data_IF_995030427476
#
_entry.id   IF_995030427476
#
_cell.length_a   1.000
_cell.length_b   1.000
_cell.length_c   1.000
_cell.angle_alpha   90.00
_cell.angle_beta   90.00
_cell.angle_gamma   90.00
#
_symmetry.space_group_name_H-M   'P 1'
#
loop_
_entity.id
_entity.type
_entity.pdbx_description
1 polymer ?
#
# COMPACT_ATOMS: atom_id res chain seq x y z
N UNK A 1 -15.33 -3.09 -3.32
CA UNK A 1 -13.86 -4.06 -2.37
C UNK A 1 -13.25 -3.47 -1.83
N UNK A 2 -13.62 -3.23 -0.05
CA UNK A 2 -12.84 -2.21 0.31
C UNK A 2 -11.34 -2.21 0.41
N UNK A 3 -10.58 -1.28 0.12
CA UNK A 3 -9.07 -1.20 -0.15
C UNK A 3 -8.80 -0.92 1.18
N UNK A 4 -8.44 -2.62 1.54
CA UNK A 4 -7.81 -2.31 3.14
C UNK A 4 -6.65 -1.22 3.50
N UNK A 5 -5.96 -0.59 2.20
CA UNK A 5 -5.00 -0.12 2.72
C UNK A 5 -5.76 1.48 2.91
N UNK A 6 -6.71 1.94 2.79
CA UNK A 6 -7.92 3.30 2.75
C UNK A 6 -8.43 3.25 4.15
N UNK A 7 -8.40 1.74 5.10
CA UNK A 7 -8.67 1.76 6.10
C UNK A 7 -8.52 2.50 7.27
N UNK A 8 -9.10 3.33 8.19
CA UNK A 8 -8.32 4.65 9.36
C UNK A 8 -9.27 4.05 10.24
N UNK A 9 -7.94 4.54 12.14
CA UNK A 9 -8.42 4.39 12.90
C UNK A 9 -9.22 5.65 13.97
N UNK A 10 -10.29 5.12 14.57
CA UNK A 10 -10.60 6.26 14.74
C UNK A 10 -9.82 7.34 15.76
N UNK A 11 -10.25 8.17 15.78
CA UNK A 11 -9.19 9.39 16.42
C UNK A 11 -9.20 9.16 17.76
N UNK A 12 -10.34 8.78 18.67
CA UNK A 12 -10.41 8.65 20.33
C UNK A 12 -9.38 7.24 20.02
N UNK A 13 -9.25 6.28 19.81
CA UNK A 13 -8.27 5.15 20.01
C UNK A 13 -7.02 5.63 19.87
N UNK A 14 -6.69 6.34 18.72
CA UNK A 14 -5.39 7.20 18.15
C UNK A 14 -4.70 8.02 19.55
N UNK A 15 -5.48 8.94 20.11
CA UNK A 15 -5.75 9.65 21.12
C UNK A 15 -4.93 8.83 22.63
N UNK A 16 -5.85 7.47 22.63
CA UNK A 16 -5.67 6.99 23.68
C UNK A 16 -4.71 6.17 23.88
N UNK A 17 -3.91 5.69 22.32
CA UNK A 17 -2.44 4.50 22.62
C UNK A 17 -1.82 5.71 23.24
N UNK A 18 -1.35 7.10 22.22
CA UNK A 18 -1.00 8.01 21.85
C UNK A 18 -0.42 8.39 23.04
N UNK A 19 -1.41 8.89 24.48
CA UNK A 19 -1.40 9.02 25.97
C UNK A 19 -0.49 8.10 26.75
N UNK A 20 -0.93 6.37 26.81
CA UNK A 20 -0.35 5.68 27.04
C UNK A 20 1.45 5.11 26.82
N UNK A 21 1.25 5.88 25.63
CA UNK A 21 3.48 5.23 24.98
C UNK A 21 3.49 6.50 25.36
N UNK A 22 3.46 7.97 25.53
CA UNK A 22 4.04 8.67 25.95
C UNK A 22 3.83 9.39 27.51
N UNK A 23 3.39 8.59 27.58
CA UNK A 23 2.86 8.30 30.03
C UNK A 23 4.42 7.21 30.11
N UNK A 24 4.43 5.84 29.37
CA UNK A 24 5.38 4.71 29.64
C UNK A 24 6.70 5.58 29.09
N UNK A 25 6.36 6.25 28.08
CA UNK A 25 7.73 7.46 27.62
C UNK A 25 8.76 8.11 28.96
N UNK A 26 7.74 8.93 29.91
CA UNK A 26 7.97 9.45 30.04
C UNK A 26 8.70 9.10 31.90
N UNK A 27 8.23 7.81 31.73
CA UNK A 27 8.49 6.94 33.28
C UNK A 27 9.53 6.22 33.19
N UNK A 28 10.49 5.96 31.28
CA UNK A 28 11.04 5.04 30.65
C UNK A 28 11.01 3.52 31.11
N UNK A 29 9.38 2.92 30.97
CA UNK A 29 8.84 2.06 31.43
C UNK A 29 8.40 1.68 30.06
N UNK A 30 7.99 1.80 28.71
CA UNK A 30 7.87 1.63 27.13
C UNK A 30 7.94 0.18 27.31
N UNK A 31 6.68 -0.41 27.35
CA UNK A 31 6.34 -1.69 26.46
C UNK A 31 6.06 -1.87 25.80
N UNK A 32 6.97 -3.20 24.85
CA UNK A 32 6.48 -3.94 23.68
C UNK A 32 4.97 -3.69 22.83
N UNK A 33 3.86 -3.79 23.92
CA UNK A 33 2.75 -3.58 23.56
C UNK A 33 2.60 -1.87 23.75
N UNK A 34 2.52 -1.46 24.26
CA UNK A 34 2.08 0.33 24.38
C UNK A 34 3.07 0.92 22.51
N UNK A 35 4.12 0.37 22.83
CA UNK A 35 4.62 0.68 21.64
C UNK A 35 3.94 -0.15 20.52
N UNK A 36 3.57 -1.04 20.49
CA UNK A 36 2.71 -1.96 18.86
C UNK A 36 1.25 -1.35 18.91
N UNK A 37 0.72 -0.96 20.39
CA UNK A 37 -0.82 -0.42 20.05
C UNK A 37 -0.61 0.81 19.50
N UNK A 38 0.23 1.92 19.62
CA UNK A 38 0.09 3.37 19.34
C UNK A 38 1.10 3.43 17.63
N UNK A 39 2.40 2.35 17.48
CA UNK A 39 2.20 2.40 15.70
C UNK A 39 1.11 1.47 14.89
N UNK A 40 0.46 0.99 15.52
CA UNK A 40 -0.78 0.26 14.84
C UNK A 40 -1.89 1.30 14.41
N UNK A 41 -2.01 2.29 15.11
CA UNK A 41 -2.63 3.08 14.96
C UNK A 41 -2.68 4.20 13.76
N UNK A 42 -0.71 4.78 14.29
CA UNK A 42 -0.39 5.67 13.31
C UNK A 42 -0.43 5.02 12.29
N UNK A 43 0.37 3.67 11.87
CA UNK A 43 0.12 3.10 10.39
C UNK A 43 -0.90 3.13 9.34
N UNK A 44 -1.93 3.02 10.63
CA UNK A 44 -3.59 3.20 9.96
C UNK A 44 -4.22 4.84 9.61
N UNK A 45 -3.05 6.05 9.93
CA UNK A 45 -3.54 7.29 10.32
C UNK A 45 -3.44 7.65 8.58
N UNK A 46 -4.26 9.07 8.39
CA UNK A 46 -4.57 9.49 6.95
C UNK A 46 -3.48 10.54 6.28
N UNK A 47 -2.36 10.66 7.78
CA UNK A 47 -0.81 11.50 7.38
C UNK A 47 0.26 10.73 7.55
N UNK A 48 0.88 11.36 6.29
CA UNK A 48 1.85 10.31 6.08
C UNK A 48 3.03 10.41 7.01
N UNK A 49 2.92 11.84 7.52
CA UNK A 49 4.26 11.92 8.85
C UNK A 49 3.89 10.85 9.79
N UNK A 50 2.80 10.88 10.49
CA UNK A 50 2.30 9.58 11.28
C UNK A 50 2.93 8.05 11.03
N UNK A 51 2.34 7.79 9.88
CA UNK A 51 2.60 6.26 9.11
C UNK A 51 3.81 6.01 9.08
N UNK A 52 4.76 7.05 8.66
CA UNK A 52 6.42 6.89 8.76
C UNK A 52 6.89 7.05 10.24
N UNK A 53 6.64 7.27 11.41
CA UNK A 53 6.69 7.06 12.53
C UNK A 53 6.10 6.30 12.97
N UNK A 54 5.19 5.15 12.58
CA UNK A 54 4.73 4.25 13.06
C UNK A 54 5.22 3.02 12.65
N UNK A 55 6.21 3.40 11.46
CA UNK A 55 6.91 2.38 10.68
C UNK A 55 8.55 2.03 11.52
N UNK A 56 8.84 3.11 11.90
CA UNK A 56 9.88 3.19 12.74
C UNK A 56 9.98 2.58 13.88
N UNK A 57 8.56 2.45 14.73
CA UNK A 57 8.36 2.43 16.13
C UNK A 57 7.89 0.95 15.78
N UNK A 58 7.30 0.33 14.61
CA UNK A 58 7.57 -1.41 13.96
C UNK A 58 8.83 -1.58 13.54
N UNK A 59 9.79 -0.89 13.61
CA UNK A 59 11.49 -1.33 12.91
C UNK A 59 12.05 -1.51 14.29
N UNK A 60 12.00 -1.10 15.05
CA UNK A 60 12.17 -0.70 16.39
C UNK A 60 12.17 -1.93 17.41
N UNK A 61 11.12 -2.09 17.24
CA UNK A 61 10.02 -3.70 17.97
C UNK A 61 10.24 -4.85 17.26
N UNK A 62 10.64 -4.60 16.07
CA UNK A 62 11.36 -6.02 14.95
C UNK A 62 12.84 -6.19 15.53
N UNK A 63 13.34 -5.56 15.74
CA UNK A 63 14.69 -5.43 16.57
C UNK A 63 14.82 -6.41 17.58
N UNK A 64 13.52 -5.68 18.66
CA UNK A 64 14.13 -5.96 19.72
C UNK A 64 13.03 -6.84 20.81
N UNK A 65 11.94 -7.21 20.31
CA UNK A 65 11.21 -8.33 20.14
C UNK A 65 10.65 -9.33 19.54
N UNK A 66 10.85 -10.62 19.77
CA UNK A 66 10.57 -11.73 18.64
C UNK A 66 9.18 -12.02 18.77
N UNK A 67 8.50 -12.16 19.86
CA UNK A 67 7.38 -12.69 20.39
C UNK A 67 6.14 -12.25 18.92
N UNK A 68 6.43 -10.68 18.86
CA UNK A 68 5.54 -10.04 18.00
C UNK A 68 5.65 -9.71 16.44
N UNK A 69 7.00 -10.69 15.97
CA UNK A 69 7.84 -10.18 14.57
C UNK A 69 6.77 -10.63 13.30
N UNK A 70 5.31 -11.50 13.54
CA UNK A 70 4.53 -11.62 12.51
C UNK A 70 3.85 -10.54 12.38
N UNK A 71 3.02 -10.12 13.57
CA UNK A 71 1.93 -9.39 13.67
C UNK A 71 3.55 -7.49 13.42
N UNK A 72 4.43 -7.43 13.08
CA UNK A 72 5.05 -6.47 12.85
C UNK A 72 5.36 -6.56 11.49
N UNK A 73 5.69 -7.53 10.94
CA UNK A 73 5.97 -7.41 9.70
C UNK A 73 4.68 -7.58 9.14
N UNK A 74 3.61 -8.14 9.05
CA UNK A 74 2.28 -7.47 9.05
C UNK A 74 2.06 -6.08 8.70
N UNK A 75 2.07 -5.46 9.81
CA UNK A 75 1.80 -3.81 9.67
C UNK A 75 2.89 -3.19 9.12
N UNK A 76 4.18 -3.53 8.85
CA UNK A 76 5.18 -2.79 8.01
C UNK A 76 5.42 -2.71 6.85
N UNK A 77 4.50 -4.15 6.52
CA UNK A 77 4.04 -4.50 4.82
C UNK A 77 2.90 -3.13 4.48
N UNK A 78 1.94 -2.92 5.84
CA UNK A 78 0.82 -2.51 5.56
C UNK A 78 1.11 -0.85 5.53
N UNK A 79 2.00 0.01 6.21
CA UNK A 79 2.37 1.15 6.48
C UNK A 79 3.43 1.67 5.53
N UNK A 80 4.53 0.54 4.89
CA UNK A 80 4.97 0.45 3.60
C UNK A 80 3.92 1.07 2.13
N UNK A 81 3.19 -0.29 1.88
CA UNK A 81 2.13 0.41 1.25
C UNK A 81 1.71 1.36 1.00
N UNK A 82 0.78 2.02 1.90
CA UNK A 82 0.29 3.33 2.16
C UNK A 82 0.93 4.51 1.61
N UNK A 83 2.40 4.23 2.43
CA UNK A 83 3.20 5.19 1.57
C UNK A 83 3.56 4.79 -0.11
N UNK A 84 3.17 3.92 -0.70
CA UNK A 84 3.62 3.90 -2.33
C UNK A 84 5.11 3.51 -2.28
N UNK A 85 5.50 2.98 -1.42
CA UNK A 85 6.81 1.84 -0.93
C UNK A 85 6.68 0.20 -0.95
N UNK A 86 6.20 0.41 -2.42
CA UNK A 86 5.31 -0.84 -2.77
C UNK A 86 6.00 -2.41 -2.95
N UNK A 87 7.76 -1.88 -3.13
CA UNK A 87 8.50 -2.76 -3.39
C UNK A 87 8.86 -3.35 -1.66
N UNK A 88 9.28 -2.39 -1.12
CA UNK A 88 9.49 -2.73 0.52
C UNK A 88 8.22 -3.28 1.25
N UNK A 89 7.45 -2.94 0.91
CA UNK A 89 5.79 -3.65 1.17
C UNK A 89 6.15 -5.48 0.49
N UNK A 90 6.57 -5.19 -0.92
CA UNK A 90 6.49 -7.18 -0.84
C UNK A 90 7.56 -8.20 -0.57
N UNK A 91 8.63 -6.90 0.00
CA UNK A 91 9.50 -8.01 1.07
C UNK A 91 8.79 -7.93 1.94
N UNK A 92 8.57 -7.16 3.06
CA UNK A 92 7.59 -7.81 4.21
C UNK A 92 6.80 -8.76 3.83
N UNK A 93 6.39 -8.62 2.81
CA UNK A 93 4.83 -9.68 2.64
C UNK A 93 5.56 -11.29 2.46
N UNK A 94 6.59 -11.32 1.70
CA UNK A 94 7.35 -12.22 1.69
C UNK A 94 8.11 -12.89 2.81
N UNK A 95 8.79 -12.11 3.26
CA UNK A 95 9.34 -12.73 4.60
C UNK A 95 8.44 -13.16 5.53
N UNK A 96 7.00 -12.51 5.99
CA UNK A 96 6.40 -13.09 6.53
C UNK A 96 5.39 -14.65 5.70
N UNK A 97 5.80 -14.81 4.64
CA UNK A 97 4.71 -15.96 4.25
C UNK A 97 5.91 -16.61 3.68
N UNK A 98 7.09 -16.83 4.08
CA UNK A 98 8.25 -17.23 4.49
C UNK A 98 8.21 -18.34 5.90
N UNK A 99 7.62 -17.69 6.72
CA UNK A 99 7.04 -18.02 8.35
C UNK A 99 5.92 -18.95 7.95
N UNK A 100 4.84 -18.30 7.42
CA UNK A 100 3.49 -18.83 7.16
C UNK A 100 2.90 -18.77 5.57
N UNK A 101 3.34 -19.39 5.18
CA UNK A 101 2.97 -20.10 3.62
C UNK A 101 1.41 -19.69 2.90
N UNK A 102 0.65 -19.97 3.92
CA UNK A 102 -0.52 -20.61 3.93
C UNK A 102 -1.97 -19.09 3.92
N UNK A 103 -1.15 -18.08 4.68
CA UNK A 103 -1.86 -17.16 5.13
C UNK A 103 -2.37 -16.15 3.98
N UNK A 104 -4.01 -16.48 4.10
CA UNK A 104 -4.41 -15.95 2.87
C UNK A 104 -4.51 -14.36 3.30
N UNK A 105 -4.46 -14.12 4.27
CA UNK A 105 -4.58 -12.31 4.88
C UNK A 105 -3.45 -11.92 3.66
N UNK A 106 -2.26 -12.02 4.30
CA UNK A 106 -0.86 -12.19 3.35
C UNK A 106 -1.15 -11.84 2.05
N UNK A 107 -0.92 -13.21 1.78
CA UNK A 107 -1.31 -13.40 0.24
C UNK A 107 -1.94 -12.34 -0.62
N UNK A 108 -3.51 -12.36 -0.14
CA UNK A 108 -4.37 -11.06 -0.55
C UNK A 108 -4.08 -9.63 -0.26
N UNK A 109 -3.35 -9.41 0.84
CA UNK A 109 -2.27 -8.09 0.80
C UNK A 109 -1.08 -8.14 -0.06
N UNK A 110 -0.32 -9.09 -0.57
CA UNK A 110 1.02 -9.10 -1.36
C UNK A 110 0.15 -8.95 -3.02
N UNK A 111 -1.20 -9.54 -3.35
CA UNK A 111 -1.47 -9.22 -4.80
C UNK A 111 -2.77 -7.92 -4.89
N UNK A 112 -2.80 -7.07 -3.76
CA UNK A 112 -3.35 -5.97 -3.40
C UNK A 112 -2.27 -5.05 -4.32
N UNK A 113 -1.44 -5.56 -3.49
CA UNK A 113 -0.14 -4.14 -3.75
C UNK A 113 0.73 -4.55 -4.83
N UNK A 114 0.79 -5.57 -5.42
CA UNK A 114 0.92 -5.94 -6.98
C UNK A 114 0.73 -5.38 -7.96
N UNK A 115 -1.05 -5.26 -7.52
CA UNK A 115 -1.92 -4.48 -8.88
C UNK A 115 -1.81 -3.29 -8.45
N UNK A 116 -1.25 -2.67 -7.52
CA UNK A 116 -1.36 -0.95 -7.44
C UNK A 116 -0.17 -0.77 -7.73
N UNK A 117 1.19 -1.51 -8.07
CA UNK A 117 2.57 -1.31 -8.56
C UNK A 117 2.22 -0.98 -9.94
N UNK A 118 1.87 -2.00 -10.46
CA UNK A 118 1.52 -2.54 -11.86
C UNK A 118 0.48 -1.35 -12.86
N UNK A 119 -0.46 -0.88 -11.44
CA UNK A 119 -1.27 0.31 -12.12
C UNK A 119 -0.40 1.68 -12.08
N UNK A 120 0.32 1.90 -10.95
CA UNK A 120 0.80 3.09 -10.95
C UNK A 120 2.08 3.19 -12.02
N UNK A 121 2.19 1.72 -12.27
CA UNK A 121 3.70 2.06 -13.71
C UNK A 121 3.41 1.83 -14.96
N UNK A 122 1.66 1.71 -15.17
CA UNK A 122 1.31 1.68 -16.45
C UNK A 122 0.60 3.45 -16.66
N UNK A 123 0.54 4.33 -15.48
CA UNK A 123 0.08 5.62 -15.36
C UNK A 123 1.37 6.38 -15.64
N UNK A 124 2.63 5.95 -15.16
CA UNK A 124 3.88 6.27 -15.77
C UNK A 124 4.45 6.50 -17.55
N UNK A 125 4.41 5.33 -18.17
CA UNK A 125 4.14 4.99 -19.02
C UNK A 125 2.93 5.72 -20.21
N UNK A 126 2.04 5.73 -19.70
CA UNK A 126 1.05 6.27 -20.24
C UNK A 126 1.14 7.85 -20.97
N UNK A 127 1.74 8.65 -20.08
CA UNK A 127 2.43 10.02 -20.08
C UNK A 127 3.49 9.93 -21.31
N UNK A 128 4.21 9.00 -20.97
CA UNK A 128 5.42 9.03 -21.88
C UNK A 128 5.12 8.66 -23.39
N UNK A 129 4.14 8.03 -23.77
CA UNK A 129 3.88 7.78 -24.47
C UNK A 129 2.48 8.47 -25.67
N UNK A 130 2.70 9.14 -25.47
CA UNK A 130 1.87 10.54 -26.66
C UNK A 130 1.71 9.41 -27.69
N UNK A 131 0.42 9.17 -27.91
CA UNK A 131 -0.18 8.03 -28.62
C UNK A 131 -1.81 8.83 -29.18
N UNK A 132 -1.77 9.60 -29.89
CA UNK A 132 -3.01 10.11 -30.52
C UNK A 132 -3.65 8.99 -31.27
N UNK A 133 -4.70 8.39 -30.42
CA UNK A 133 -5.90 7.22 -31.86
C UNK A 133 -7.33 8.19 -31.99
N UNK A 134 -7.13 8.93 -32.45
CA UNK A 134 -8.11 9.22 -33.47
C UNK A 134 -8.58 8.70 -34.33
N UNK A 135 -10.06 7.86 -33.41
CA UNK A 135 -11.27 7.31 -34.41
C UNK A 135 -12.68 7.05 -34.12
N UNK A 136 -13.17 7.52 -34.73
CA UNK A 136 -14.58 7.52 -34.46
C UNK A 136 -16.08 8.46 -35.04
N UNK A 137 -16.28 8.56 -36.06
CA UNK A 137 -18.01 8.87 -36.58
C UNK A 137 -17.85 10.18 -36.83
N UNK A 138 -18.01 11.11 -38.16
CA UNK A 138 -19.44 10.73 -38.50
C UNK A 138 -19.04 11.47 -40.71
N UNK A 139 -19.81 10.95 -40.78
CA UNK A 139 -19.92 11.00 -42.65
C UNK A 139 -18.92 10.31 -43.60
N UNK A 140 -19.02 9.63 -43.95
CA UNK A 140 -20.50 9.18 -45.19
C UNK A 140 -19.99 8.67 -46.45
N UNK A 141 -20.98 7.44 -46.08
CA UNK A 141 -21.16 6.33 -47.16
C UNK A 141 -21.16 7.13 -48.95
N UNK A 142 -20.36 7.17 -49.97
CA UNK A 142 -20.37 7.19 -51.05
C UNK A 142 -19.92 6.21 -52.03
N UNK A 143 -20.07 4.83 -52.51
CA UNK A 143 -20.02 4.27 -53.49
C UNK A 143 -20.26 5.14 -54.81
N UNK A 144 -19.12 5.74 -55.97
CA UNK A 144 -19.78 5.65 -57.09
C UNK A 144 -18.09 4.85 -58.25
N UNK A 145 -18.95 4.05 -59.17
CA UNK A 145 -18.45 3.73 -59.94
C UNK A 145 -18.15 4.07 -61.15
N UNK A 146 -17.38 3.57 -62.16
CA UNK A 146 -16.91 3.86 -63.29
C UNK A 146 -15.48 4.28 -64.29
N UNK A 147 -14.85 3.31 -64.67
CA UNK A 147 -14.77 2.19 -65.29
C UNK A 147 -13.99 2.95 -66.59
N UNK A 148 -13.31 1.62 -67.49
CA UNK A 148 -12.32 1.26 -68.18
C UNK A 148 -11.48 2.36 -68.96
N UNK A 149 -10.63 1.91 -69.92
CA UNK A 149 -9.52 1.38 -69.93
C UNK A 149 -8.30 1.35 -70.65
N UNK A 150 -6.71 0.64 -70.52
CA UNK A 150 -5.94 0.74 -71.20
C UNK A 150 -5.93 1.20 -72.70
N UNK A 151 -5.12 1.99 -73.27
CA UNK A 151 -4.33 1.33 -74.21
C UNK A 151 -2.43 2.58 -73.92
#
# INVERSE_FOLDING_TARGET
>A
MADILSETVAPADLKKFEQIYHEQLSSNSVTSKAQFEYAWCLVRSKYSADIRKGINLLEDLYNTNQEGHRDYLYYLALGTARLKEYSKSLNFCSAFLSVEPGNQQVLSLQQTIKKKLEKEGLKGMAMAGGLVLAVGALVGVALATKGKPSQ
#
